data_IF_766117490373
#
_entry.id   IF_766117490373
#
_cell.length_a   1.000
_cell.length_b   1.000
_cell.length_c   1.000
_cell.angle_alpha   90.00
_cell.angle_beta   90.00
_cell.angle_gamma   90.00
#
_symmetry.space_group_name_H-M   'P 1'
#
loop_
_entity.id
_entity.type
_entity.pdbx_description
1 polymer ?
#
# COMPACT_ATOMS: atom_id res chain seq x y z
N UNK A 1 -18.31 -2.53 39.05
CA UNK A 1 -17.89 -3.03 40.15
C UNK A 1 -17.60 -4.64 39.72
N UNK A 2 -16.61 -4.74 38.34
CA UNK A 2 -15.81 -6.01 38.45
C UNK A 2 -14.75 -5.66 37.55
N UNK A 3 -13.82 -5.13 37.88
CA UNK A 3 -12.30 -5.04 37.15
C UNK A 3 -11.35 -5.34 37.93
N UNK A 4 -11.49 -5.57 39.58
CA UNK A 4 -10.75 -5.62 40.54
C UNK A 4 -10.06 -6.84 41.02
N UNK A 5 -10.83 -8.25 40.40
CA UNK A 5 -10.71 -9.31 40.57
C UNK A 5 -9.36 -9.85 39.47
N UNK A 6 -8.95 -9.06 38.81
CA UNK A 6 -7.66 -9.59 37.73
C UNK A 6 -6.35 -9.18 37.70
N UNK A 7 -6.19 -8.46 39.13
CA UNK A 7 -4.95 -8.25 39.26
C UNK A 7 -4.28 -8.08 41.09
N UNK A 8 -5.12 -9.79 41.70
CA UNK A 8 -4.53 -10.06 42.17
C UNK A 8 -4.08 -11.25 42.65
N UNK A 9 -3.46 -11.97 41.59
CA UNK A 9 -3.12 -13.54 41.23
C UNK A 9 -1.30 -13.83 40.69
N UNK A 10 -0.90 -12.85 40.51
CA UNK A 10 0.73 -12.99 40.09
C UNK A 10 1.69 -12.15 40.99
N UNK A 11 1.43 -13.07 42.24
CA UNK A 11 2.34 -12.92 43.43
C UNK A 11 3.29 -14.09 43.68
N UNK A 12 3.95 -14.93 42.86
CA UNK A 12 4.80 -15.83 43.84
C UNK A 12 6.02 -15.80 43.21
N UNK A 13 7.18 -15.66 43.75
CA UNK A 13 8.30 -15.94 43.32
C UNK A 13 9.05 -17.07 42.99
N UNK A 14 10.20 -16.88 41.87
CA UNK A 14 10.62 -17.88 41.41
C UNK A 14 12.04 -17.22 41.43
N UNK A 15 13.09 -17.93 41.78
CA UNK A 15 14.37 -17.42 41.94
C UNK A 15 15.04 -18.34 40.68
N UNK A 16 15.65 -17.50 39.53
CA UNK A 16 16.33 -18.12 38.14
C UNK A 16 17.79 -17.79 38.56
N UNK A 17 18.37 -18.88 38.54
CA UNK A 17 20.17 -19.05 38.35
C UNK A 17 20.62 -18.13 37.18
N UNK A 18 21.38 -17.48 37.14
CA UNK A 18 21.87 -16.95 35.98
C UNK A 18 23.06 -17.48 35.66
N UNK A 19 22.78 -18.32 34.25
CA UNK A 19 23.58 -18.33 33.15
C UNK A 19 23.64 -17.94 32.43
N UNK A 20 24.83 -16.64 32.00
CA UNK A 20 25.77 -16.01 31.01
C UNK A 20 25.00 -16.70 29.88
N UNK A 21 24.33 -16.24 28.95
CA UNK A 21 24.27 -16.22 27.43
C UNK A 21 23.87 -15.16 27.32
N UNK A 22 25.32 -14.29 26.56
CA UNK A 22 25.34 -12.92 25.75
C UNK A 22 24.49 -13.55 24.55
N UNK A 23 23.14 -12.22 24.87
CA UNK A 23 21.86 -12.52 23.02
C UNK A 23 23.37 -12.12 22.08
N UNK A 24 23.47 -12.56 21.59
CA UNK A 24 24.03 -12.06 19.73
C UNK A 24 22.66 -11.56 19.35
N UNK A 25 22.49 -10.11 19.42
CA UNK A 25 21.57 -9.06 18.86
C UNK A 25 22.44 -9.37 17.26
N UNK A 26 21.28 -10.20 16.76
CA UNK A 26 20.82 -10.10 15.51
C UNK A 26 20.00 -8.67 15.37
N UNK A 27 20.19 -7.73 14.75
CA UNK A 27 19.81 -6.38 14.85
C UNK A 27 18.54 -7.21 13.21
N UNK A 28 17.68 -7.74 14.01
CA UNK A 28 16.73 -7.50 13.19
C UNK A 28 15.89 -6.33 12.94
N UNK A 29 16.43 -5.71 11.60
CA UNK A 29 15.50 -4.37 11.00
C UNK A 29 13.92 -5.32 11.29
N UNK A 30 12.98 -4.23 11.90
CA UNK A 30 12.07 -4.25 12.09
C UNK A 30 11.14 -4.30 10.56
N UNK A 31 9.97 -5.40 10.34
CA UNK A 31 9.35 -4.98 9.13
C UNK A 31 8.85 -3.88 8.97
N UNK A 32 8.33 -3.16 10.60
CA UNK A 32 7.41 -1.74 10.35
C UNK A 32 8.67 -0.74 10.49
N UNK A 33 9.55 -0.81 10.40
CA UNK A 33 10.59 0.23 10.12
C UNK A 33 10.97 0.56 8.61
N UNK A 34 11.02 -0.75 7.88
CA UNK A 34 11.27 -0.86 6.68
C UNK A 34 10.07 -0.50 5.71
N UNK A 35 9.19 -0.60 6.02
CA UNK A 35 7.72 0.12 5.79
C UNK A 35 7.85 1.26 5.61
N UNK A 36 8.13 1.84 6.72
CA UNK A 36 8.28 3.52 7.20
C UNK A 36 8.87 4.50 6.04
N UNK A 37 10.23 3.41 6.16
CA UNK A 37 11.19 4.30 4.91
C UNK A 37 10.95 4.29 3.68
N UNK A 38 9.86 2.69 3.00
CA UNK A 38 9.67 2.74 2.28
C UNK A 38 8.67 3.90 1.74
N UNK A 39 7.41 3.87 2.24
CA UNK A 39 6.27 5.03 2.55
C UNK A 39 6.68 6.42 2.53
N UNK A 40 8.08 6.73 3.31
CA UNK A 40 9.13 8.32 3.20
C UNK A 40 9.50 8.51 1.76
N UNK A 41 10.35 7.28 0.85
CA UNK A 41 10.85 7.37 -0.23
C UNK A 41 9.80 7.98 -1.14
N UNK A 42 8.60 6.83 -0.86
CA UNK A 42 7.27 6.66 -2.18
C UNK A 42 7.38 8.23 -2.02
N UNK A 43 6.50 9.13 -0.35
CA UNK A 43 6.27 10.47 -0.68
C UNK A 43 7.04 11.44 -1.27
N UNK A 44 8.44 10.98 -1.39
CA UNK A 44 9.33 12.10 -1.82
C UNK A 44 9.26 12.00 -3.04
N UNK A 45 9.56 10.91 -3.97
CA UNK A 45 10.27 10.82 -4.92
C UNK A 45 9.79 9.23 -5.46
N UNK A 46 8.63 8.94 -6.06
CA UNK A 46 7.95 7.79 -6.65
C UNK A 46 9.00 6.86 -7.65
N UNK A 47 9.21 8.49 -8.77
CA UNK A 47 10.18 8.35 -9.66
C UNK A 47 11.11 7.28 -9.93
N UNK A 48 12.32 8.31 -9.02
CA UNK A 48 13.31 7.49 -8.52
C UNK A 48 13.26 6.47 -7.72
N UNK A 49 12.35 5.98 -6.70
CA UNK A 49 11.86 4.37 -6.20
C UNK A 49 11.96 3.36 -7.85
N UNK A 50 11.09 3.87 -8.87
CA UNK A 50 11.03 3.43 -10.19
C UNK A 50 12.32 3.51 -10.55
N UNK A 51 13.21 4.59 -10.55
CA UNK A 51 14.53 3.86 -11.38
C UNK A 51 15.41 3.20 -10.64
N UNK A 52 15.58 3.60 -9.65
CA UNK A 52 16.81 2.69 -8.56
C UNK A 52 16.50 1.40 -8.82
N UNK A 53 15.04 0.43 -8.87
CA UNK A 53 14.56 -0.94 -8.82
C UNK A 53 15.14 -1.53 -10.30
N UNK A 54 14.69 -0.60 -11.38
CA UNK A 54 14.31 -1.15 -12.30
C UNK A 54 15.77 -1.35 -13.40
N UNK A 55 16.79 -0.97 -12.98
CA UNK A 55 18.44 -1.06 -12.88
C UNK A 55 17.71 -1.05 -14.95
N UNK A 56 17.91 -0.04 -15.96
CA UNK A 56 17.37 0.07 -16.74
C UNK A 56 18.94 0.47 -17.55
N UNK A 57 19.47 -0.56 -18.77
CA UNK A 57 19.97 0.21 -19.72
C UNK A 57 19.97 1.81 -20.35
N UNK A 58 20.74 2.65 -20.93
CA UNK A 58 20.08 3.76 -21.55
C UNK A 58 19.37 3.36 -23.21
N UNK A 59 18.97 2.34 -23.29
CA UNK A 59 18.26 2.45 -24.63
C UNK A 59 17.29 1.79 -24.33
N UNK A 60 16.73 1.03 -23.25
CA UNK A 60 15.66 0.88 -22.29
C UNK A 60 14.75 2.03 -21.50
N UNK A 61 15.60 2.59 -21.24
CA UNK A 61 15.41 3.89 -20.25
C UNK A 61 14.15 4.66 -21.31
N UNK A 62 15.32 5.36 -22.30
CA UNK A 62 14.50 6.09 -23.86
C UNK A 62 13.31 5.21 -24.06
N UNK A 63 12.90 3.86 -24.04
CA UNK A 63 11.29 3.33 -24.18
C UNK A 63 10.88 3.46 -23.29
N UNK A 64 11.19 3.32 -22.10
CA UNK A 64 10.63 3.25 -20.52
C UNK A 64 9.78 4.45 -20.43
N UNK A 65 10.61 5.28 -19.95
CA UNK A 65 10.21 6.60 -19.50
C UNK A 65 8.89 7.06 -19.89
N UNK A 66 8.97 7.20 -20.98
CA UNK A 66 7.18 7.62 -21.77
C UNK A 66 6.29 7.10 -21.74
N UNK A 67 6.20 5.88 -21.78
CA UNK A 67 5.24 4.32 -21.34
C UNK A 67 4.80 4.94 -19.75
N UNK A 68 6.29 4.99 -18.59
CA UNK A 68 5.42 5.07 -17.09
C UNK A 68 5.17 6.58 -17.35
N UNK A 69 5.04 7.61 -17.61
CA UNK A 69 4.45 8.72 -17.58
C UNK A 69 2.73 8.55 -18.30
N UNK A 70 2.57 8.14 -19.34
CA UNK A 70 1.27 7.52 -19.39
C UNK A 70 0.55 6.89 -18.57
N UNK A 71 1.51 5.79 -17.94
CA UNK A 71 0.70 4.72 -17.23
C UNK A 71 0.57 5.93 -15.74
N UNK A 72 1.15 6.53 -15.23
CA UNK A 72 1.38 7.55 -14.09
C UNK A 72 -0.06 8.59 -14.17
N UNK A 73 0.06 9.23 -15.27
CA UNK A 73 -1.36 10.06 -15.79
C UNK A 73 -2.49 9.48 -15.85
N UNK A 74 -2.63 8.13 -16.30
CA UNK A 74 -3.98 7.12 -16.20
C UNK A 74 -3.93 6.86 -14.30
N UNK A 75 -3.29 6.43 -14.05
CA UNK A 75 -3.45 6.06 -12.24
C UNK A 75 -3.90 7.10 -12.07
N UNK A 76 -3.40 8.51 -12.13
CA UNK A 76 -3.87 9.63 -11.20
C UNK A 76 -5.25 10.00 -11.65
N UNK A 77 -5.93 9.84 -12.76
CA UNK A 77 -7.24 9.47 -12.54
C UNK A 77 -8.07 8.52 -11.71
N UNK A 78 -7.66 7.11 -11.51
CA UNK A 78 -8.09 6.50 -11.05
C UNK A 78 -8.05 6.69 -9.44
N UNK A 79 -6.72 7.26 -8.95
CA UNK A 79 -6.79 8.43 -7.75
C UNK A 79 -7.47 8.84 -7.13
N UNK A 80 -7.75 9.93 -8.16
CA UNK A 80 -8.77 11.09 -8.08
C UNK A 80 -10.21 10.29 -7.69
N UNK A 81 -10.63 9.01 -8.63
CA UNK A 81 -11.53 8.47 -8.26
C UNK A 81 -11.74 7.69 -7.22
N UNK A 82 -10.69 7.19 -6.64
CA UNK A 82 -10.72 6.75 -5.25
C UNK A 82 -10.93 7.95 -4.12
N UNK A 83 -10.23 9.02 -4.31
CA UNK A 83 -10.44 10.27 -3.33
C UNK A 83 -11.67 10.55 -3.23
N UNK A 84 -12.29 10.71 -4.32
CA UNK A 84 -13.77 11.40 -4.34
C UNK A 84 -14.69 9.89 -3.50
N UNK A 85 -14.58 8.92 -3.89
CA UNK A 85 -15.35 7.69 -3.19
C UNK A 85 -14.59 8.03 -1.44
N UNK A 86 -13.90 8.32 -0.87
CA UNK A 86 -13.49 8.23 -0.21
C UNK A 86 -13.76 9.63 0.99
N UNK A 87 -13.45 10.75 0.17
CA UNK A 87 -14.55 12.07 0.35
C UNK A 87 -16.10 11.73 0.63
N UNK A 88 -16.57 11.16 0.07
CA UNK A 88 -18.09 11.05 -0.08
C UNK A 88 -18.79 10.20 0.74
N UNK A 89 -17.97 8.84 1.20
CA UNK A 89 -18.19 8.31 2.49
C UNK A 89 -17.95 8.77 3.80
N UNK A 90 -16.84 9.73 3.94
CA UNK A 90 -16.42 9.77 4.74
C UNK A 90 -17.53 11.59 5.43
N UNK A 91 -18.33 12.13 4.36
CA UNK A 91 -18.55 12.71 4.82
C UNK A 91 -20.55 12.51 5.11
N UNK A 92 -20.61 11.13 4.52
CA UNK A 92 -21.89 9.66 4.81
C UNK A 92 -22.15 9.93 6.20
N UNK A 93 -20.80 8.94 6.64
CA UNK A 93 -20.35 8.80 7.76
C UNK A 93 -20.50 9.29 8.77
N UNK A 94 -19.83 10.45 8.40
CA UNK A 94 -20.02 11.41 9.40
C UNK A 94 -21.50 12.45 9.81
N UNK A 95 -22.33 12.82 8.79
CA UNK A 95 -23.43 13.08 8.78
C UNK A 95 -24.49 12.06 9.18
N UNK A 96 -24.07 10.57 9.81
CA UNK A 96 -24.94 9.73 10.16
C UNK A 96 -26.35 9.46 8.42
N UNK A 97 -25.68 9.84 7.56
CA UNK A 97 -26.55 10.31 6.09
C UNK A 97 -26.82 8.67 5.18
N UNK A 98 -25.67 7.67 5.88
CA UNK A 98 -25.34 6.13 4.90
C UNK A 98 -26.46 5.55 4.85
N UNK A 99 -27.22 5.64 3.39
CA UNK A 99 -28.03 4.85 3.45
C UNK A 99 -27.82 3.59 2.45
N UNK A 100 -28.83 2.20 2.63
CA UNK A 100 -28.44 1.27 1.33
C UNK A 100 -27.86 1.56 0.14
N UNK A 101 -28.81 2.65 -0.44
CA UNK A 101 -28.62 2.84 -1.60
C UNK A 101 -27.13 3.71 -2.09
N UNK A 102 -27.26 4.52 -0.80
CA UNK A 102 -26.13 5.53 -0.82
C UNK A 102 -24.20 4.31 -0.64
N UNK A 103 -24.82 3.15 0.13
CA UNK A 103 -24.09 2.04 0.48
C UNK A 103 -23.82 1.32 -1.24
N UNK A 104 -24.87 0.66 -1.70
CA UNK A 104 -24.40 0.40 -2.74
C UNK A 104 -23.77 1.13 -4.10
N UNK A 105 -23.78 2.25 -4.03
CA UNK A 105 -23.24 3.27 -4.69
C UNK A 105 -21.56 3.16 -4.77
N UNK A 106 -21.34 3.30 -3.70
CA UNK A 106 -20.01 3.27 -2.94
C UNK A 106 -19.28 2.04 -3.26
N UNK A 107 -20.03 0.88 -3.11
CA UNK A 107 -19.74 -0.81 -3.39
C UNK A 107 -19.39 -0.53 -4.79
N UNK A 108 -20.42 -0.21 -5.55
CA UNK A 108 -19.90 -0.50 -7.16
C UNK A 108 -18.86 0.46 -7.29
N UNK A 109 -18.84 1.45 -7.45
CA UNK A 109 -17.37 2.77 -7.58
C UNK A 109 -16.01 1.55 -7.15
N UNK A 110 -16.27 1.73 -5.69
CA UNK A 110 -15.36 0.65 -5.14
C UNK A 110 -14.98 -0.57 -5.98
N UNK A 111 -15.47 -1.63 -6.58
CA UNK A 111 -15.33 -2.21 -7.30
C UNK A 111 -14.52 -1.69 -8.53
N UNK A 112 -15.45 -0.50 -9.19
CA UNK A 112 -14.82 -0.23 -10.58
C UNK A 112 -14.13 0.54 -10.65
N UNK A 113 -13.16 1.20 -9.37
CA UNK A 113 -12.16 1.61 -9.17
C UNK A 113 -10.64 0.01 -9.30
N UNK A 114 -11.02 -0.76 -8.83
CA UNK A 114 -10.53 -2.26 -8.61
C UNK A 114 -10.25 -3.01 -10.26
N UNK A 115 -11.18 -2.55 -10.63
CA UNK A 115 -11.37 -2.71 -11.87
C UNK A 115 -10.69 -1.84 -13.28
N UNK A 116 -10.55 -1.17 -12.84
CA UNK A 116 -9.72 0.20 -13.57
C UNK A 116 -8.43 -0.12 -13.45
N UNK A 117 -8.10 -0.23 -12.63
CA UNK A 117 -6.15 -0.68 -11.49
C UNK A 117 -5.98 -1.62 -12.44
N UNK A 118 -6.85 -2.68 -12.26
CA UNK A 118 -6.26 -4.40 -13.60
C UNK A 118 -6.28 -4.18 -14.99
N UNK A 119 -7.33 -3.32 -15.06
CA UNK A 119 -7.45 -2.66 -16.80
C UNK A 119 -6.14 -1.83 -16.90
N UNK A 120 -6.01 -0.88 -16.15
CA UNK A 120 -4.48 -0.40 -16.81
C UNK A 120 -3.34 -0.82 -16.99
N UNK A 121 -2.76 -1.91 -15.99
CA UNK A 121 -1.82 -3.21 -15.80
C UNK A 121 -1.92 -3.94 -17.22
N UNK A 122 -3.10 -4.22 -17.79
CA UNK A 122 -3.44 -5.01 -18.47
C UNK A 122 -3.51 -4.18 -19.88
N UNK A 123 -3.17 -2.66 -20.29
CA UNK A 123 -3.24 -1.98 -20.96
C UNK A 123 -1.76 -1.75 -20.87
N UNK A 124 -1.08 -1.50 -20.00
CA UNK A 124 0.18 -1.25 -20.00
C UNK A 124 1.43 -2.17 -20.61
N UNK A 125 0.96 -3.33 -20.29
CA UNK A 125 2.08 -4.51 -20.20
C UNK A 125 2.26 -4.59 -21.73
N UNK A 126 0.80 -4.83 -22.56
CA UNK A 126 1.96 -5.17 -23.99
C UNK A 126 2.68 -3.96 -24.23
N UNK A 127 2.14 -2.40 -24.21
CA UNK A 127 3.11 -0.98 -24.72
C UNK A 127 4.59 -1.52 -23.84
N UNK A 128 4.61 -1.52 -22.76
CA UNK A 128 6.29 -1.85 -21.93
C UNK A 128 7.00 -3.08 -22.74
N UNK A 129 6.38 -4.53 -23.12
CA UNK A 129 6.84 -5.22 -23.51
C UNK A 129 7.61 -5.29 -25.06
N UNK A 130 7.11 -3.66 -26.03
CA UNK A 130 7.84 -3.65 -27.12
C UNK A 130 9.25 -2.96 -26.57
N UNK A 131 9.51 -2.26 -24.92
CA UNK A 131 10.75 -1.66 -24.96
C UNK A 131 11.51 -2.16 -24.30
N UNK A 132 10.87 -3.54 -23.42
CA UNK A 132 11.92 -4.12 -22.12
C UNK A 132 11.55 -5.40 -22.58
N UNK A 133 12.67 -5.96 -21.87
CA UNK A 133 12.70 -7.74 -21.82
C UNK A 133 11.07 -7.91 -20.81
N UNK A 134 10.83 -8.90 -21.23
CA UNK A 134 9.03 -9.97 -20.42
C UNK A 134 9.72 -9.38 -18.23
N UNK A 135 10.66 -10.17 -18.20
CA UNK A 135 11.29 -10.18 -16.90
C UNK A 135 11.17 -8.72 -15.86
N UNK A 136 11.86 -7.47 -17.02
CA UNK A 136 11.74 -5.96 -16.68
C UNK A 136 10.12 -5.53 -16.43
N UNK A 137 9.28 -6.00 -17.71
CA UNK A 137 8.17 -5.50 -17.40
C UNK A 137 7.64 -6.36 -16.23
N UNK A 138 7.35 -7.62 -15.97
CA UNK A 138 7.30 -7.92 -14.84
C UNK A 138 7.79 -7.20 -13.48
N UNK A 139 8.92 -6.55 -12.96
CA UNK A 139 9.80 -6.01 -12.27
C UNK A 139 8.56 -4.75 -11.91
N UNK A 140 8.54 -4.38 -12.97
CA UNK A 140 8.51 -2.87 -12.97
C UNK A 140 6.68 -2.82 -12.22
N UNK A 141 5.72 -3.91 -13.05
CA UNK A 141 4.38 -4.02 -12.30
C UNK A 141 4.58 -4.73 -10.81
N UNK A 142 5.38 -5.40 -10.22
CA UNK A 142 5.63 -5.39 -9.33
C UNK A 142 5.81 -4.40 -8.27
N UNK A 143 6.67 -3.87 -8.60
CA UNK A 143 7.01 -2.58 -7.78
C UNK A 143 5.78 -1.33 -8.03
N UNK A 144 5.08 -1.10 -8.77
CA UNK A 144 3.87 -0.75 -8.91
C UNK A 144 3.00 -1.04 -7.54
N UNK A 145 2.50 -2.66 -7.83
CA UNK A 145 1.88 -3.17 -6.94
C UNK A 145 2.36 -2.88 -5.23
N UNK A 146 3.99 -2.60 -5.21
CA UNK A 146 4.27 -3.06 -3.92
C UNK A 146 3.77 -1.56 -3.32
N UNK A 147 4.16 -0.40 -4.12
CA UNK A 147 3.40 1.21 -3.93
C UNK A 147 2.57 0.86 -3.57
N UNK A 148 1.37 0.06 -4.21
CA UNK A 148 -0.06 0.45 -4.54
C UNK A 148 -0.51 -0.27 -2.80
N UNK A 149 0.10 -1.70 -2.40
CA UNK A 149 -0.17 -1.97 -1.48
C UNK A 149 -0.04 -0.94 -0.03
N UNK A 150 0.87 -0.26 -0.15
CA UNK A 150 1.89 0.60 0.79
C UNK A 150 0.39 1.76 1.09
N UNK A 151 -0.12 2.31 -0.42
CA UNK A 151 -1.16 3.28 -0.19
C UNK A 151 -2.57 2.84 0.35
N UNK A 152 -3.12 1.65 -0.10
CA UNK A 152 -3.99 0.62 0.45
C UNK A 152 -4.08 0.34 1.55
N UNK A 153 -2.93 0.17 2.21
CA UNK A 153 -2.43 -0.19 3.81
C UNK A 153 -2.39 1.29 4.50
N UNK A 154 -2.56 2.48 4.08
CA UNK A 154 -2.53 3.53 4.90
C UNK A 154 -3.61 4.09 4.80
N UNK A 155 -4.52 4.20 3.59
CA UNK A 155 -5.64 4.30 3.79
C UNK A 155 -7.21 3.30 4.60
N UNK A 156 -6.34 2.04 4.64
CA UNK A 156 -7.30 1.21 5.48
C UNK A 156 -7.20 1.59 6.79
N UNK A 157 -5.98 1.61 7.61
CA UNK A 157 -6.17 2.70 9.22
C UNK A 157 -6.64 3.73 8.52
N UNK A 158 -7.80 4.89 8.07
CA UNK A 158 -8.18 5.78 8.21
C UNK A 158 -9.12 5.36 7.92
N UNK A 159 -9.99 4.63 7.41
CA UNK A 159 -11.08 4.35 7.01
C UNK A 159 -12.07 3.51 8.12
N UNK A 160 -13.23 4.17 8.72
CA UNK A 160 -14.07 3.29 9.74
C UNK A 160 -14.67 2.22 8.51
N UNK A 161 -15.50 1.00 9.41
CA UNK A 161 -16.76 0.24 9.27
C UNK A 161 -17.36 0.79 9.13
N UNK A 162 -18.23 0.40 8.36
CA UNK A 162 -19.96 1.39 8.17
C UNK A 162 -20.55 0.51 9.46
N UNK A 163 -21.61 1.18 9.85
CA UNK A 163 -22.08 0.58 11.46
C UNK A 163 -23.41 0.24 10.63
#
# INVERSE_FOLDING_TARGET
MKIDLLNKALGAAVAIILFGFAPYSVAQDKPADNMQILRDKIKADKKLVVATNMELTESEAKGFWPIYEGYQKDLQKINRRLANLLESYAADFQGKSLTDDKAKKLINEAVAIEQAEANLKSTYAPKLSKVLPVKKVARYLQIENKIRAVVKYDLAQGVPLVK
#
